data_IF_645967301509
#
_entry.id   IF_645967301509
#
_cell.length_a   1.000
_cell.length_b   1.000
_cell.length_c   1.000
_cell.angle_alpha   90.00
_cell.angle_beta   90.00
_cell.angle_gamma   90.00
#
_symmetry.space_group_name_H-M   'P 1'
#
loop_
_entity.id
_entity.type
_entity.pdbx_description
1 polymer ?
#
# COMPACT_ATOMS: atom_id res chain seq x y z
N UNK A 1 2.57 -3.95 -24.90
CA UNK A 1 1.95 -3.54 -23.29
C UNK A 1 2.06 -5.43 -22.62
N UNK A 2 2.53 -6.01 -23.14
CA UNK A 2 2.71 -7.72 -22.58
C UNK A 2 4.20 -7.33 -21.89
N UNK A 3 5.26 -6.56 -22.41
CA UNK A 3 6.41 -6.58 -21.83
C UNK A 3 6.55 -5.14 -20.42
N UNK A 4 5.69 -4.72 -20.29
CA UNK A 4 5.13 -3.53 -19.87
C UNK A 4 4.41 -4.27 -18.45
N UNK A 5 3.59 -4.89 -18.15
CA UNK A 5 2.93 -6.01 -18.10
C UNK A 5 3.76 -6.54 -16.98
N UNK A 6 4.68 -7.37 -17.74
CA UNK A 6 5.44 -8.12 -17.06
C UNK A 6 6.80 -7.20 -16.48
N UNK A 7 7.41 -6.68 -16.52
CA UNK A 7 8.25 -5.32 -16.06
C UNK A 7 7.52 -4.87 -14.92
N UNK A 8 6.20 -4.96 -14.67
CA UNK A 8 5.46 -4.11 -13.51
C UNK A 8 5.48 -5.72 -12.50
N UNK A 9 5.04 -6.57 -13.13
CA UNK A 9 4.32 -7.45 -12.33
C UNK A 9 5.55 -7.76 -11.48
N UNK A 10 6.42 -8.47 -12.24
CA UNK A 10 7.99 -8.45 -11.23
C UNK A 10 8.76 -7.35 -10.71
N UNK A 11 9.28 -5.95 -11.08
CA UNK A 11 8.97 -4.88 -10.12
C UNK A 11 8.47 -4.73 -9.01
N UNK A 12 7.00 -5.11 -8.96
CA UNK A 12 6.55 -5.28 -7.42
C UNK A 12 6.72 -6.86 -6.85
N UNK A 13 7.75 -7.33 -7.21
CA UNK A 13 7.84 -8.71 -6.81
C UNK A 13 6.52 -9.69 -6.53
N UNK A 14 5.84 -9.64 -7.72
CA UNK A 14 4.77 -9.98 -8.07
C UNK A 14 3.50 -9.83 -7.26
N UNK A 15 3.37 -8.97 -6.91
CA UNK A 15 2.08 -8.27 -5.92
C UNK A 15 0.95 -7.76 -6.36
N UNK A 16 1.64 -6.86 -7.30
CA UNK A 16 0.86 -6.66 -8.54
C UNK A 16 0.18 -7.14 -9.20
N UNK A 17 -0.84 -8.20 -9.28
CA UNK A 17 -1.61 -8.63 -10.61
C UNK A 17 -1.35 -8.17 -11.96
N UNK A 18 -1.28 -9.62 -13.20
CA UNK A 18 -1.28 -9.27 -14.11
C UNK A 18 -2.29 -8.43 -14.77
N UNK A 19 -3.31 -8.76 -14.55
CA UNK A 19 -4.66 -8.16 -14.95
C UNK A 19 -4.59 -6.72 -14.48
N UNK A 20 -3.98 -6.85 -13.14
CA UNK A 20 -4.44 -5.39 -12.77
C UNK A 20 -3.25 -4.05 -12.77
N UNK A 21 -2.06 -4.99 -13.64
CA UNK A 21 -1.22 -3.62 -14.29
C UNK A 21 -2.18 -2.50 -15.27
N UNK A 22 -2.87 -2.93 -15.65
CA UNK A 22 -3.26 -1.95 -17.10
C UNK A 22 -4.09 -0.52 -15.94
N UNK A 23 -4.61 -0.83 -14.59
CA UNK A 23 -4.95 0.57 -13.93
C UNK A 23 -3.95 1.42 -13.58
N UNK A 24 -2.60 0.47 -13.42
CA UNK A 24 -1.53 1.72 -13.18
C UNK A 24 -0.77 2.48 -13.99
N UNK A 25 -0.65 1.26 -14.96
CA UNK A 25 -0.12 1.58 -16.78
C UNK A 25 -1.31 2.89 -17.03
N UNK A 26 -2.37 3.09 -17.09
CA UNK A 26 -3.13 4.70 -17.54
C UNK A 26 -2.49 5.42 -16.98
N UNK A 27 -1.97 5.55 -16.21
CA UNK A 27 -1.42 7.06 -15.26
C UNK A 27 0.05 6.90 -15.16
N UNK A 28 0.85 5.98 -14.88
CA UNK A 28 2.50 5.40 -14.75
C UNK A 28 2.98 5.46 -16.19
N UNK A 29 2.82 5.22 -16.97
CA UNK A 29 3.39 5.49 -18.38
C UNK A 29 3.05 6.69 -19.37
N UNK A 30 4.54 7.00 -19.62
CA UNK A 30 4.49 8.17 -20.42
C UNK A 30 5.71 7.63 -22.00
N UNK A 31 4.22 7.99 -23.54
CA UNK A 31 5.10 8.05 -24.42
C UNK A 31 6.58 7.93 -24.68
N UNK A 32 7.30 7.69 -25.25
CA UNK A 32 8.01 8.02 -25.75
C UNK A 32 8.23 9.54 -26.60
N UNK A 33 8.81 10.35 -26.42
CA UNK A 33 8.88 11.69 -27.40
C UNK A 33 9.74 11.21 -29.13
N UNK A 34 10.60 10.13 -28.39
CA UNK A 34 11.45 9.91 -29.93
C UNK A 34 11.26 8.50 -30.40
N UNK A 35 10.37 7.68 -30.14
CA UNK A 35 10.36 6.62 -30.27
C UNK A 35 8.57 5.73 -29.77
N UNK A 36 7.49 6.19 -31.07
CA UNK A 36 6.46 5.52 -30.75
C UNK A 36 6.19 4.88 -30.36
N UNK A 37 7.17 3.87 -30.23
CA UNK A 37 6.71 2.52 -30.44
C UNK A 37 7.31 1.84 -28.82
N UNK A 38 7.51 3.01 -27.87
CA UNK A 38 8.54 3.01 -26.48
C UNK A 38 7.42 3.88 -25.77
N UNK A 39 7.36 3.25 -24.47
CA UNK A 39 6.85 3.52 -23.23
C UNK A 39 7.92 3.69 -22.00
N UNK A 40 7.73 4.98 -21.42
CA UNK A 40 8.68 5.14 -20.17
C UNK A 40 7.16 4.67 -19.22
N UNK A 41 8.33 4.41 -17.57
CA UNK A 41 7.58 4.65 -16.24
C UNK A 41 7.81 5.66 -16.12
N UNK A 42 6.59 6.90 -15.94
CA UNK A 42 6.88 8.29 -15.07
C UNK A 42 7.06 8.06 -14.10
N UNK A 43 7.97 8.41 -13.59
CA UNK A 43 8.79 8.75 -12.29
C UNK A 43 9.96 9.55 -12.26
N UNK A 44 10.37 10.36 -11.21
CA UNK A 44 11.35 10.57 -11.28
C UNK A 44 12.26 9.80 -10.48
N UNK A 45 13.84 9.86 -10.61
CA UNK A 45 14.31 9.10 -10.62
C UNK A 45 15.40 9.25 -9.13
N UNK A 46 15.02 10.10 -8.59
CA UNK A 46 15.30 10.96 -7.00
C UNK A 46 14.54 10.55 -6.34
N UNK A 47 13.31 9.56 -6.66
CA UNK A 47 12.63 9.02 -5.72
C UNK A 47 13.49 7.18 -5.23
N UNK A 48 14.01 7.35 -5.82
CA UNK A 48 15.12 5.68 -5.51
C UNK A 48 16.35 5.98 -3.96
N UNK A 49 16.32 7.52 -4.12
CA UNK A 49 16.90 7.81 -3.06
C UNK A 49 16.57 7.69 -1.55
N UNK A 50 15.27 7.58 -1.16
CA UNK A 50 14.58 7.36 -0.40
C UNK A 50 14.97 6.10 0.37
N UNK A 51 15.20 5.00 0.20
CA UNK A 51 15.48 3.57 0.12
C UNK A 51 16.48 3.57 0.90
N UNK A 52 17.00 5.07 1.07
CA UNK A 52 18.79 4.97 1.98
C UNK A 52 18.77 5.38 3.22
N UNK A 53 16.97 5.94 3.73
CA UNK A 53 17.00 7.21 4.38
C UNK A 53 16.08 5.95 5.66
N UNK A 54 17.00 5.72 6.52
CA UNK A 54 16.23 4.45 7.68
C UNK A 54 15.51 5.21 8.05
N UNK A 55 14.34 4.82 9.01
CA UNK A 55 13.31 5.31 9.76
C UNK A 55 14.08 5.23 11.26
N UNK A 56 13.29 6.26 12.14
CA UNK A 56 13.92 7.05 13.39
C UNK A 56 12.71 5.98 14.10
N UNK A 57 13.06 4.52 14.67
CA UNK A 57 11.74 4.10 15.48
C UNK A 57 10.98 4.79 16.61
N UNK A 58 12.04 5.42 17.45
CA UNK A 58 11.54 6.47 18.39
C UNK A 58 10.70 7.53 17.62
N UNK A 59 10.78 8.25 16.70
CA UNK A 59 9.93 8.82 16.27
C UNK A 59 8.31 8.56 15.80
N UNK A 60 8.89 7.22 14.86
CA UNK A 60 7.48 6.52 14.46
C UNK A 60 6.43 5.99 16.02
N UNK A 61 7.62 5.50 16.38
CA UNK A 61 6.56 5.07 17.74
C UNK A 61 5.88 6.00 18.63
N UNK A 62 6.64 7.13 18.82
CA UNK A 62 5.87 8.65 19.40
C UNK A 62 4.57 8.56 18.64
N UNK A 63 5.01 9.05 17.38
CA UNK A 63 4.07 9.45 16.08
C UNK A 63 2.83 8.28 16.47
N UNK A 64 2.70 7.22 16.70
CA UNK A 64 2.05 5.66 16.58
C UNK A 64 1.35 6.31 17.88
N UNK A 65 1.78 6.32 18.85
CA UNK A 65 0.90 6.96 20.30
C UNK A 65 0.04 7.99 20.49
N UNK A 66 0.44 8.83 19.65
CA UNK A 66 -0.21 9.81 19.41
C UNK A 66 -1.40 10.23 18.51
N UNK A 67 -1.45 8.91 17.76
CA UNK A 67 -3.09 8.77 16.78
C UNK A 67 -4.34 8.82 17.57
N UNK A 68 -4.94 9.73 17.58
CA UNK A 68 -6.60 9.72 18.25
C UNK A 68 -7.31 9.62 17.16
N UNK A 69 -7.41 10.19 15.94
CA UNK A 69 -8.63 9.47 14.84
C UNK A 69 -8.95 8.59 14.95
N UNK A 70 -10.26 8.03 14.30
CA UNK A 70 -10.61 6.63 13.73
C UNK A 70 -9.81 6.69 12.81
N UNK A 71 -9.50 4.89 13.09
CA UNK A 71 -8.26 4.48 12.24
C UNK A 71 -8.64 3.08 11.77
N UNK A 72 -9.08 2.80 10.65
CA UNK A 72 -9.17 2.05 9.85
C UNK A 72 -7.60 0.95 9.26
N UNK A 73 -7.39 0.13 9.68
CA UNK A 73 -5.83 -0.47 8.87
C UNK A 73 -6.37 -2.36 8.43
N UNK A 74 -5.14 -2.34 7.58
CA UNK A 74 -5.19 -3.94 6.61
C UNK A 74 -4.35 -4.33 6.96
N UNK A 75 -3.88 -5.55 7.36
CA UNK A 75 -2.62 -6.54 7.09
C UNK A 75 -2.85 -7.35 6.04
N UNK A 76 -2.78 -7.16 4.76
CA UNK A 76 -2.53 -8.16 3.69
C UNK A 76 -1.91 -9.55 3.96
N UNK A 77 -1.80 -10.22 4.91
CA UNK A 77 -1.38 -11.16 5.41
C UNK A 77 0.08 -12.08 4.08
N UNK A 78 -0.05 -12.13 2.99
CA UNK A 78 0.71 -13.02 2.25
C UNK A 78 2.09 -11.60 1.54
N UNK A 79 2.12 -10.58 2.23
CA UNK A 79 2.67 -9.24 2.23
C UNK A 79 3.66 -9.42 3.02
N UNK A 80 5.08 -9.41 3.03
CA UNK A 80 6.21 -9.28 3.88
C UNK A 80 6.37 -8.03 4.55
N UNK A 81 5.88 -6.91 4.32
CA UNK A 81 6.05 -5.72 4.67
C UNK A 81 5.03 -5.76 6.21
N UNK A 82 5.35 -4.68 6.96
CA UNK A 82 4.86 -4.32 8.51
C UNK A 82 4.79 -6.20 8.93
N UNK A 83 5.73 -7.08 9.19
CA UNK A 83 5.58 -8.24 9.57
C UNK A 83 6.50 -8.21 10.71
N UNK A 84 8.01 -7.64 10.87
CA UNK A 84 8.55 -7.67 11.57
C UNK A 84 8.15 -7.59 13.01
N UNK A 85 9.00 -7.80 13.96
CA UNK A 85 8.28 -7.39 15.42
C UNK A 85 7.89 -6.04 15.85
N UNK A 86 8.98 -5.14 15.12
CA UNK A 86 8.76 -3.90 15.97
C UNK A 86 7.50 -2.62 15.39
N UNK A 87 7.35 -3.58 14.39
CA UNK A 87 5.92 -3.35 13.33
C UNK A 87 4.47 -4.04 14.21
N UNK A 88 4.52 -5.04 14.23
CA UNK A 88 3.74 -5.86 15.14
C UNK A 88 3.84 -4.81 16.50
N UNK A 89 4.63 -4.79 17.16
CA UNK A 89 4.64 -4.12 18.61
C UNK A 89 3.96 -2.71 18.73
N UNK A 90 4.11 -1.94 17.57
CA UNK A 90 3.76 -0.72 16.85
C UNK A 90 2.53 -0.76 16.82
N UNK A 91 1.19 -1.44 16.17
CA UNK A 91 0.26 -1.66 15.87
C UNK A 91 -0.64 -2.45 17.04
N UNK A 92 0.37 -3.16 18.11
CA UNK A 92 -0.34 -3.24 19.61
C UNK A 92 -0.70 -1.97 20.21
N UNK A 93 0.63 -1.22 20.54
CA UNK A 93 0.68 0.06 20.89
C UNK A 93 -0.43 1.02 20.57
N UNK A 94 -0.83 1.29 19.29
CA UNK A 94 -1.58 1.86 18.69
C UNK A 94 -3.11 1.38 18.93
N UNK A 95 -3.11 0.19 18.87
CA UNK A 95 -4.81 -0.62 19.24
C UNK A 95 -4.99 0.09 20.72
N UNK A 96 -3.84 -0.50 21.48
CA UNK A 96 -4.46 -0.20 23.20
C UNK A 96 -4.81 1.19 23.26
N UNK A 97 -4.02 2.20 22.60
CA UNK A 97 -4.16 3.22 22.50
C UNK A 97 -5.55 4.10 22.33
N UNK A 98 -5.84 3.41 21.48
CA UNK A 98 -7.08 4.43 20.28
C UNK A 98 -8.48 3.24 20.18
N UNK A 99 -9.20 3.39 20.85
CA UNK A 99 -10.32 2.44 21.38
C UNK A 99 -11.15 3.10 19.83
N UNK A 100 -11.07 3.37 18.66
CA UNK A 100 -11.22 3.68 17.62
C UNK A 100 -10.84 3.47 16.53
N UNK A 101 -9.13 2.46 16.42
CA UNK A 101 -8.32 1.98 15.89
C UNK A 101 -8.80 0.23 15.62
N UNK A 102 -9.06 0.09 14.76
CA UNK A 102 -9.89 -1.06 13.65
C UNK A 102 -8.63 -1.45 12.90
N UNK A 103 -8.17 -3.25 12.85
CA UNK A 103 -7.10 -3.84 13.01
C UNK A 103 -7.61 -4.83 11.82
N UNK A 104 -7.67 -5.01 10.24
CA UNK A 104 -8.00 -6.46 9.87
C UNK A 104 -6.83 -7.21 9.34
N UNK A 105 -6.93 -8.53 8.96
CA UNK A 105 -6.06 -9.30 8.59
C UNK A 105 -6.67 -9.90 7.23
N UNK A 106 -6.04 -9.49 5.81
CA UNK A 106 -7.19 -10.11 4.87
C UNK A 106 -6.06 -10.80 4.22
N UNK A 107 -6.89 -11.93 3.59
CA UNK A 107 -6.35 -12.65 2.21
C UNK A 107 -5.54 -11.77 1.24
N UNK A 108 -4.15 -12.43 0.89
CA UNK A 108 -3.48 -11.29 -0.23
C UNK A 108 -2.21 -10.89 -0.15
N UNK A 109 -1.58 -10.61 -1.43
CA UNK A 109 -0.79 -9.24 -1.18
C UNK A 109 -0.55 -7.99 -0.82
N UNK A 110 0.82 -7.38 -0.92
CA UNK A 110 0.44 -6.19 -0.60
C UNK A 110 0.01 -5.10 -1.00
N UNK A 111 -0.84 -4.93 -2.50
CA UNK A 111 -1.46 -4.80 -3.32
C UNK A 111 -3.12 -5.17 -3.42
N UNK A 112 -3.09 -5.91 -2.23
CA UNK A 112 -4.54 -6.66 -2.54
C UNK A 112 -5.83 -5.56 -2.44
N UNK A 113 -5.79 -4.37 -2.15
CA UNK A 113 -6.14 -3.20 -2.62
C UNK A 113 -6.97 -3.02 -3.82
N UNK A 114 -5.88 -3.25 -4.90
CA UNK A 114 -5.94 -2.90 -6.27
C UNK A 114 -6.29 -4.78 -6.75
N UNK A 115 -5.87 -5.76 -6.77
CA UNK A 115 -5.90 -6.96 -6.95
C UNK A 115 -7.59 -7.86 -6.87
N UNK A 116 -8.24 -7.23 -5.07
CA UNK A 116 -8.80 -8.04 -4.96
C UNK A 116 -9.67 -6.62 -3.86
N UNK A 117 -10.74 -5.38 -4.47
CA UNK A 117 -11.11 -4.27 -3.72
C UNK A 117 -12.41 -5.06 -2.48
N UNK A 118 -12.98 -5.68 -3.32
CA UNK A 118 -13.75 -6.20 -2.44
C UNK A 118 -13.89 -7.21 -1.00
N UNK A 119 -12.74 -7.43 -1.29
CA UNK A 119 -12.06 -8.01 0.22
C UNK A 119 -12.50 -7.07 1.60
N UNK A 120 -11.74 -5.12 0.82
CA UNK A 120 -11.78 -4.23 1.73
C UNK A 120 -13.19 -3.46 1.65
N UNK A 121 -13.92 -3.55 0.62
CA UNK A 121 -14.62 -2.62 0.16
C UNK A 121 -15.60 -2.12 1.51
N UNK A 122 -16.25 -3.40 1.67
CA UNK A 122 -17.42 -3.97 2.86
C UNK A 122 -17.36 -3.10 3.83
N UNK A 123 -15.34 -3.30 4.42
CA UNK A 123 -15.31 -3.27 5.55
C UNK A 123 -14.99 -1.70 5.64
N UNK A 124 -14.81 -1.16 4.50
CA UNK A 124 -14.35 0.57 4.28
C UNK A 124 -15.50 1.34 4.53
N UNK A 125 -16.17 0.43 3.61
CA UNK A 125 -18.02 1.35 3.35
C UNK A 125 -18.63 1.41 5.18
N UNK A 126 -18.94 0.21 5.78
CA UNK A 126 -19.20 0.30 7.23
C UNK A 126 -18.01 0.87 7.95
N UNK A 127 -16.87 1.09 8.18
CA UNK A 127 -16.07 1.83 8.92
C UNK A 127 -16.18 3.73 8.52
N UNK A 128 -16.32 3.89 7.46
CA UNK A 128 -16.87 5.52 6.99
C UNK A 128 -18.55 5.69 7.03
N UNK A 129 -19.26 4.81 7.15
CA UNK A 129 -20.92 5.07 8.19
C UNK A 129 -20.33 5.30 9.40
N UNK A 130 -20.00 4.39 10.16
CA UNK A 130 -19.56 4.41 11.29
C UNK A 130 -19.63 5.59 12.77
N UNK A 131 -18.34 6.26 11.52
CA UNK A 131 -17.63 7.67 11.89
C UNK A 131 -18.64 8.99 11.05
N UNK A 132 -20.03 8.42 10.02
CA UNK A 132 -20.44 9.52 9.53
C UNK A 132 -19.78 10.30 8.52
N UNK A 133 -18.89 9.94 7.56
CA UNK A 133 -18.09 10.09 6.18
C UNK A 133 -18.94 9.77 4.98
N UNK A 134 -19.85 9.18 4.80
CA UNK A 134 -20.74 8.47 4.32
C UNK A 134 -22.22 7.78 4.33
#
# INVERSE_FOLDING_TARGET
MDEITQKWYLGTNKSVALESVQHLAQRGLKASSTDPNKFYFHRDARLKTILFNHENKLLVGTLGKRLKCATLYFKPIDSPFAADEYCVELREVVERNNAKFESHFVPGTHHVQLNNPERLAPTIITFLQKYNFV
#
